data_IF_634487602092
#
_entry.id   IF_634487602092
#
_cell.length_a   1.000
_cell.length_b   1.000
_cell.length_c   1.000
_cell.angle_alpha   90.00
_cell.angle_beta   90.00
_cell.angle_gamma   90.00
#
_symmetry.space_group_name_H-M   'P 1'
#
loop_
_entity.id
_entity.type
_entity.pdbx_description
1 polymer ?
#
# COMPACT_ATOMS: atom_id res chain seq x y z
N UNK A 1 16.59 -40.34 40.23
CA UNK A 1 17.73 -38.79 38.99
C UNK A 1 16.89 -39.07 37.85
N UNK A 2 15.89 -38.21 37.77
CA UNK A 2 14.91 -37.54 36.99
C UNK A 2 16.35 -37.13 35.19
N UNK A 3 16.92 -37.03 34.06
CA UNK A 3 17.35 -36.50 33.51
C UNK A 3 16.63 -35.24 33.04
N UNK A 4 17.19 -34.36 32.96
CA UNK A 4 16.65 -32.71 32.27
C UNK A 4 16.09 -33.14 30.86
N UNK A 5 14.68 -32.84 30.39
CA UNK A 5 14.52 -32.81 29.44
C UNK A 5 15.05 -31.72 28.88
N UNK A 6 16.07 -31.44 27.50
CA UNK A 6 16.02 -30.74 26.70
C UNK A 6 15.21 -29.71 25.84
N UNK A 7 14.67 -28.60 25.85
CA UNK A 7 13.67 -28.02 25.29
C UNK A 7 14.41 -28.25 23.86
N UNK A 8 13.23 -28.85 22.40
CA UNK A 8 13.60 -28.87 21.07
C UNK A 8 13.82 -27.20 20.86
N UNK A 9 15.18 -27.91 20.30
CA UNK A 9 15.93 -26.44 19.51
C UNK A 9 14.52 -26.08 18.33
N UNK A 10 14.39 -24.93 18.05
CA UNK A 10 14.17 -24.51 16.81
C UNK A 10 14.57 -25.20 15.66
N UNK A 11 13.88 -25.66 14.77
CA UNK A 11 14.01 -25.97 13.37
C UNK A 11 13.70 -24.60 12.47
N UNK A 12 14.52 -24.35 11.97
CA UNK A 12 14.44 -22.90 11.35
C UNK A 12 14.80 -23.93 9.45
N UNK A 13 13.34 -23.94 8.43
CA UNK A 13 12.99 -24.11 6.79
C UNK A 13 13.41 -22.62 6.10
N UNK A 14 14.53 -22.80 5.64
CA UNK A 14 14.45 -21.42 4.42
C UNK A 14 13.75 -22.42 2.80
N UNK A 15 12.95 -21.98 2.69
CA UNK A 15 12.32 -22.11 1.11
C UNK A 15 13.31 -20.92 0.33
N UNK A 16 13.60 -21.93 -1.02
CA UNK A 16 14.08 -20.98 -1.93
C UNK A 16 13.83 -21.29 -3.58
N UNK A 17 13.14 -20.10 -3.89
CA UNK A 17 12.50 -19.96 -5.64
C UNK A 17 13.15 -19.12 -6.18
N UNK A 18 13.28 -19.58 -7.59
CA UNK A 18 14.09 -18.30 -8.59
C UNK A 18 12.91 -18.14 -9.74
N UNK A 19 11.56 -18.45 -9.76
CA UNK A 19 10.43 -17.14 -10.61
C UNK A 19 9.27 -16.86 -9.89
N UNK A 20 9.04 -18.49 -9.12
CA UNK A 20 7.45 -18.00 -8.29
C UNK A 20 7.57 -18.01 -7.00
N UNK A 21 7.02 -16.99 -6.18
CA UNK A 21 6.41 -17.47 -5.07
C UNK A 21 5.39 -18.22 -4.81
N UNK A 22 5.50 -19.71 -4.41
CA UNK A 22 4.38 -20.78 -4.51
C UNK A 22 3.00 -19.90 -3.43
N UNK A 23 2.00 -20.34 -3.78
CA UNK A 23 0.55 -19.74 -2.93
C UNK A 23 0.69 -20.16 -1.61
N UNK A 24 1.17 -21.47 -1.28
CA UNK A 24 1.37 -21.84 0.16
C UNK A 24 2.52 -20.62 0.97
N UNK A 25 3.19 -19.99 0.36
CA UNK A 25 4.31 -19.66 0.83
C UNK A 25 3.88 -17.50 0.33
N UNK A 26 3.32 -17.87 0.19
CA UNK A 26 2.68 -16.18 0.41
C UNK A 26 2.08 -15.40 1.84
N UNK A 27 1.57 -16.42 2.17
CA UNK A 27 1.09 -16.13 3.85
C UNK A 27 2.60 -15.89 4.76
N UNK A 28 3.71 -16.22 4.52
CA UNK A 28 4.80 -15.97 5.09
C UNK A 28 5.53 -15.13 5.22
N UNK A 29 7.02 -14.51 5.79
CA UNK A 29 7.67 -13.29 5.48
C UNK A 29 8.35 -14.02 4.60
N UNK A 30 8.57 -12.95 2.97
CA UNK A 30 9.32 -13.45 2.28
C UNK A 30 10.65 -12.69 2.01
N UNK A 31 11.39 -12.68 1.78
CA UNK A 31 12.61 -12.03 1.25
C UNK A 31 13.00 -12.68 -0.37
N UNK A 32 13.24 -11.15 -1.07
CA UNK A 32 13.26 -11.12 -2.25
C UNK A 32 14.76 -10.88 -3.14
N UNK A 33 15.00 -11.37 -3.66
CA UNK A 33 16.54 -10.71 -4.53
C UNK A 33 16.17 -10.73 -5.92
N UNK A 34 16.33 -9.17 -5.98
CA UNK A 34 16.35 -9.08 -7.88
C UNK A 34 17.91 -8.59 -8.29
N UNK A 35 18.00 -9.04 -9.83
CA UNK A 35 19.65 -8.64 -10.36
C UNK A 35 19.26 -7.34 -11.45
N UNK A 36 18.96 -6.01 -11.13
CA UNK A 36 18.58 -5.14 -12.30
C UNK A 36 19.65 -5.42 -13.43
N UNK A 37 20.91 -5.65 -13.25
CA UNK A 37 22.21 -5.64 -14.32
C UNK A 37 22.05 -7.18 -14.81
N UNK A 38 22.19 -7.35 -16.31
CA UNK A 38 22.50 -8.74 -16.92
C UNK A 38 24.56 -8.78 -16.29
N UNK A 39 24.31 -10.37 -16.26
CA UNK A 39 25.92 -10.75 -16.16
C UNK A 39 26.03 -12.08 -14.98
N UNK A 40 27.35 -12.69 -14.47
CA UNK A 40 26.99 -13.18 -12.98
C UNK A 40 27.79 -12.39 -12.37
N UNK A 41 26.68 -12.82 -11.58
CA UNK A 41 27.43 -11.96 -9.77
C UNK A 41 28.94 -12.74 -9.57
N UNK A 42 30.10 -13.10 -9.78
CA UNK A 42 31.51 -13.80 -9.66
C UNK A 42 32.33 -13.24 -8.71
N UNK A 43 32.09 -12.07 -8.03
CA UNK A 43 32.41 -11.74 -6.85
C UNK A 43 32.04 -11.21 -5.65
N UNK A 44 32.25 -11.13 -4.49
CA UNK A 44 31.13 -11.00 -3.04
C UNK A 44 31.76 -9.51 -3.20
N UNK A 45 33.01 -8.50 -3.68
CA UNK A 45 32.77 -7.30 -3.31
C UNK A 45 31.95 -6.59 -4.35
N UNK A 46 31.13 -5.51 -3.49
CA UNK A 46 30.12 -4.72 -4.53
C UNK A 46 28.45 -5.25 -4.68
N UNK A 47 28.03 -7.01 -3.96
CA UNK A 47 27.59 -7.40 -3.91
C UNK A 47 26.33 -6.48 -3.93
N UNK A 48 26.09 -5.42 -2.70
CA UNK A 48 25.28 -4.72 -2.53
C UNK A 48 24.83 -3.37 -3.19
N UNK A 49 25.39 -3.58 -4.32
CA UNK A 49 25.21 -2.75 -5.81
C UNK A 49 24.94 -3.25 -6.59
N UNK A 50 24.84 -4.89 -6.78
CA UNK A 50 24.60 -5.47 -7.66
C UNK A 50 23.31 -6.09 -7.86
N UNK A 51 22.99 -6.42 -6.78
CA UNK A 51 21.70 -7.02 -5.88
C UNK A 51 20.81 -6.08 -5.01
N UNK A 52 19.45 -5.86 -5.46
CA UNK A 52 18.58 -5.51 -4.74
C UNK A 52 17.80 -6.39 -4.03
N UNK A 53 17.10 -6.46 -2.79
CA UNK A 53 16.55 -7.26 -2.16
C UNK A 53 15.81 -5.67 -1.05
N UNK A 54 14.45 -7.41 -0.46
CA UNK A 54 13.57 -6.39 0.30
C UNK A 54 12.51 -7.26 0.77
N UNK A 55 11.90 -7.23 1.89
CA UNK A 55 10.83 -8.20 2.56
C UNK A 55 9.82 -7.60 2.34
N UNK A 56 8.88 -8.62 1.99
CA UNK A 56 7.57 -9.01 1.92
C UNK A 56 6.95 -9.63 4.02
N UNK A 57 6.23 -8.85 3.83
CA UNK A 57 5.86 -8.83 5.50
C UNK A 57 4.71 -9.76 5.15
N UNK A 58 4.19 -10.31 6.76
CA UNK A 58 3.15 -10.66 6.67
C UNK A 58 1.63 -9.95 6.26
N UNK A 59 0.75 -9.73 5.33
CA UNK A 59 -0.55 -9.32 5.10
C UNK A 59 -0.97 -8.61 3.75
N UNK A 60 -1.95 -8.33 3.87
CA UNK A 60 -2.40 -7.99 2.12
C UNK A 60 -1.60 -7.27 1.32
N UNK A 61 -0.93 -7.94 0.50
CA UNK A 61 0.04 -7.13 -0.16
C UNK A 61 -0.02 -5.60 -0.71
N UNK A 62 -1.49 -5.76 -1.02
CA UNK A 62 -1.99 -4.66 -1.63
C UNK A 62 -1.51 -3.02 -0.62
N UNK A 63 -2.08 -3.57 1.07
CA UNK A 63 -1.34 -2.26 1.89
C UNK A 63 0.02 -2.08 1.75
N UNK A 64 0.76 -3.09 1.76
CA UNK A 64 2.12 -2.66 1.60
C UNK A 64 2.40 -1.99 0.36
N UNK A 65 1.85 -1.81 -0.93
CA UNK A 65 2.02 -1.52 -2.02
C UNK A 65 1.42 0.05 -1.92
N UNK A 66 0.39 0.28 -1.16
CA UNK A 66 -0.40 1.59 -0.90
C UNK A 66 0.56 2.22 -0.54
N UNK A 67 1.40 1.62 0.98
CA UNK A 67 2.02 2.26 1.88
C UNK A 67 3.26 3.08 1.05
N UNK A 68 3.92 1.97 -0.31
CA UNK A 68 4.96 2.31 -0.77
C UNK A 68 5.10 3.54 -2.07
N UNK A 69 3.32 3.12 -2.59
CA UNK A 69 3.15 4.27 -3.56
C UNK A 69 3.09 5.90 -3.23
N UNK A 70 2.28 5.72 -2.01
CA UNK A 70 2.00 7.35 -1.13
C UNK A 70 3.26 7.77 -0.19
N UNK A 71 3.98 7.01 0.14
CA UNK A 71 4.96 7.57 0.97
C UNK A 71 6.18 7.64 0.35
N UNK A 72 6.65 6.63 -0.44
CA UNK A 72 8.05 7.01 -1.52
C UNK A 72 7.95 7.07 -2.71
N UNK A 73 6.85 6.89 -3.15
CA UNK A 73 6.98 6.47 -4.88
C UNK A 73 6.79 7.96 -5.55
N UNK A 74 5.65 8.39 -5.15
CA UNK A 74 4.75 9.74 -5.49
C UNK A 74 5.69 11.12 -4.85
N UNK A 75 6.07 11.15 -3.41
CA UNK A 75 7.01 12.13 -3.28
C UNK A 75 8.33 12.14 -3.60
N UNK A 76 8.88 10.92 -4.36
CA UNK A 76 10.16 11.01 -4.69
C UNK A 76 10.21 11.36 -6.24
N UNK A 77 8.99 11.23 -6.87
CA UNK A 77 8.49 11.77 -8.53
C UNK A 77 8.19 13.77 -8.24
N UNK A 78 7.60 13.52 -7.29
CA UNK A 78 7.32 15.51 -7.30
C UNK A 78 8.58 15.85 -6.70
N UNK A 79 9.09 15.57 -5.79
CA UNK A 79 10.51 16.27 -5.57
C UNK A 79 11.48 16.29 -6.87
N UNK A 80 11.92 15.32 -7.48
CA UNK A 80 12.82 14.97 -9.31
C UNK A 80 12.01 16.05 -9.93
N UNK A 81 11.12 16.37 -9.63
CA UNK A 81 10.61 17.75 -11.04
C UNK A 81 11.45 19.21 -10.13
N UNK A 82 12.16 19.49 -8.95
CA UNK A 82 12.63 20.37 -9.06
C UNK A 82 13.48 21.17 -7.99
N UNK A 83 14.39 19.89 -8.47
CA UNK A 83 16.02 20.09 -8.24
C UNK A 83 17.11 19.89 -9.32
N UNK A 84 16.56 19.36 -10.64
CA UNK A 84 17.58 19.20 -11.63
C UNK A 84 17.62 19.08 -13.13
N UNK A 85 17.92 19.87 -13.65
CA UNK A 85 17.55 20.75 -15.11
C UNK A 85 17.73 19.23 -16.52
N UNK A 86 18.11 18.11 -16.03
CA UNK A 86 18.29 17.36 -16.86
C UNK A 86 17.72 16.85 -17.45
N UNK A 87 16.17 16.52 -16.53
CA UNK A 87 14.68 16.08 -16.82
C UNK A 87 13.74 16.72 -17.33
N UNK A 88 14.17 18.06 -18.28
CA UNK A 88 13.10 19.08 -18.22
C UNK A 88 12.28 18.74 -19.58
N UNK A 89 12.90 17.59 -20.13
CA UNK A 89 12.24 16.93 -21.60
C UNK A 89 11.01 16.06 -20.59
N UNK A 90 10.91 15.72 -19.77
CA UNK A 90 9.63 14.78 -19.17
C UNK A 90 9.02 15.18 -18.47
N UNK A 91 9.11 16.57 -17.98
CA UNK A 91 8.09 17.73 -17.28
C UNK A 91 6.75 17.23 -17.42
N UNK A 92 5.89 17.01 -18.42
CA UNK A 92 5.10 16.85 -19.24
C UNK A 92 4.34 15.50 -19.00
N UNK A 93 5.63 14.62 -19.32
CA UNK A 93 4.87 13.13 -19.07
C UNK A 93 5.41 12.97 -17.41
N UNK A 94 6.03 13.38 -16.68
CA UNK A 94 5.75 13.24 -15.69
C UNK A 94 5.11 13.81 -14.78
N UNK A 95 4.06 14.73 -14.86
CA UNK A 95 3.07 15.19 -14.13
C UNK A 95 1.36 14.24 -14.78
N UNK A 96 1.94 13.42 -16.16
CA UNK A 96 1.01 12.49 -16.46
C UNK A 96 0.96 11.17 -15.96
N UNK A 97 2.20 10.84 -16.12
CA UNK A 97 2.57 9.60 -14.69
C UNK A 97 2.25 9.74 -13.63
N UNK A 98 2.30 11.06 -12.86
CA UNK A 98 2.33 11.04 -11.63
C UNK A 98 0.28 11.59 -11.38
N UNK A 99 -0.09 12.01 -12.69
CA UNK A 99 -1.45 12.08 -12.50
C UNK A 99 -2.47 10.18 -12.53
N UNK A 100 -1.68 9.29 -13.44
CA UNK A 100 -1.68 8.31 -13.26
C UNK A 100 -1.55 7.55 -12.38
N UNK A 101 -0.61 7.82 -11.89
CA UNK A 101 0.01 6.84 -10.22
C UNK A 101 -0.92 8.02 -9.28
N UNK A 102 -1.75 8.54 -9.14
CA UNK A 102 -2.42 8.96 -8.00
C UNK A 102 -3.54 8.04 -8.31
N UNK A 103 -4.47 7.96 -10.12
CA UNK A 103 -5.45 7.13 -9.67
C UNK A 103 -5.28 5.81 -9.63
N UNK A 104 -4.29 5.39 -10.08
CA UNK A 104 -3.61 4.01 -9.33
C UNK A 104 -3.85 3.69 -7.73
N UNK A 105 -2.78 4.64 -7.31
CA UNK A 105 -3.14 4.28 -6.09
C UNK A 105 -4.73 4.58 -5.45
N UNK A 106 -5.82 5.35 -5.71
CA UNK A 106 -6.88 5.53 -5.32
C UNK A 106 -7.38 4.35 -5.87
N UNK A 107 -7.19 3.59 -6.88
CA UNK A 107 -8.06 2.32 -7.08
C UNK A 107 -6.91 1.01 -6.37
N UNK A 108 -5.92 0.99 -6.09
CA UNK A 108 -5.47 0.23 -4.92
C UNK A 108 -5.83 0.50 -3.71
N UNK A 109 -6.04 1.59 -2.96
CA UNK A 109 -7.15 1.67 -1.68
C UNK A 109 -9.22 1.49 -1.75
N UNK A 110 -9.12 1.89 -2.82
CA UNK A 110 -10.30 1.02 -3.27
C UNK A 110 -10.61 -0.23 -3.28
N UNK A 111 -9.68 -0.75 -4.32
CA UNK A 111 -9.80 -2.69 -3.98
C UNK A 111 -8.98 -3.69 -2.52
N UNK A 112 -8.66 -2.41 -1.38
CA UNK A 112 -8.24 -3.02 -0.16
C UNK A 112 -9.33 -2.91 0.92
N UNK A 113 -10.22 -1.84 0.30
CA UNK A 113 -11.13 -1.31 0.99
C UNK A 113 -12.22 -2.41 0.92
N UNK A 114 -12.78 -2.95 -0.35
CA UNK A 114 -13.49 -3.90 -1.18
C UNK A 114 -13.17 -5.32 -0.54
N UNK A 115 -11.93 -5.70 -0.20
CA UNK A 115 -11.04 -6.78 0.45
C UNK A 115 -11.34 -7.14 1.45
N UNK A 116 -11.02 -5.94 2.47
CA UNK A 116 -11.15 -5.92 4.02
C UNK A 116 -12.84 -5.61 4.02
N UNK A 117 -13.90 -5.16 3.66
CA UNK A 117 -14.79 -5.03 3.90
C UNK A 117 -14.59 -3.61 4.77
N UNK A 118 -13.31 -2.85 5.02
CA UNK A 118 -13.78 -1.56 6.11
C UNK A 118 -13.61 -0.26 5.21
N UNK A 119 -14.57 0.63 5.93
CA UNK A 119 -14.37 1.56 5.21
C UNK A 119 -13.62 3.02 5.79
N UNK A 120 -12.45 2.95 5.04
CA UNK A 120 -11.59 3.89 5.07
C UNK A 120 -11.75 4.95 4.49
N UNK A 121 -11.62 6.18 5.42
CA UNK A 121 -11.52 7.59 5.19
C UNK A 121 -10.64 8.39 4.85
N UNK A 122 -10.22 8.50 3.71
CA UNK A 122 -8.94 9.19 3.00
C UNK A 122 -8.70 10.60 4.26
N UNK A 123 -7.60 11.09 4.90
CA UNK A 123 -7.75 11.90 5.69
C UNK A 123 -6.23 12.96 4.74
N UNK A 124 -6.72 13.94 3.94
CA UNK A 124 -5.69 14.49 3.30
C UNK A 124 -4.67 15.61 4.16
N UNK A 125 -3.61 14.91 3.84
CA UNK A 125 -2.36 15.99 4.29
C UNK A 125 -2.33 16.90 4.17
N UNK A 126 -2.82 18.05 4.82
CA UNK A 126 -2.41 19.04 5.19
C UNK A 126 -2.09 20.27 6.26
N UNK A 127 -1.07 20.76 6.09
CA UNK A 127 -0.30 21.32 7.07
C UNK A 127 -0.93 22.81 7.55
N UNK A 128 -2.09 22.35 8.27
CA UNK A 128 -2.54 24.00 8.94
C UNK A 128 -2.09 24.42 10.54
N UNK A 129 -1.14 25.22 9.61
CA UNK A 129 -0.04 26.42 10.75
C UNK A 129 -0.43 27.25 11.09
N UNK A 130 -1.07 27.74 10.32
CA UNK A 130 -2.65 29.24 10.54
C UNK A 130 -3.23 28.73 10.29
N UNK A 131 -4.66 28.84 10.73
CA UNK A 131 -6.05 28.74 10.48
C UNK A 131 -6.89 29.78 10.06
N UNK A 132 -6.19 30.75 10.05
CA UNK A 132 -7.10 32.17 9.25
C UNK A 132 -6.02 32.32 7.45
N UNK A 133 -4.98 32.01 7.65
CA UNK A 133 -4.41 31.64 6.37
C UNK A 133 -5.02 30.57 5.71
N UNK A 134 -4.69 29.36 6.24
CA UNK A 134 -5.95 28.18 5.68
C UNK A 134 -6.63 28.18 4.83
N UNK A 135 -7.77 29.06 5.93
CA UNK A 135 -9.00 29.57 5.04
C UNK A 135 -9.15 30.57 3.79
N UNK A 136 -7.94 31.59 3.64
CA UNK A 136 -7.79 32.01 2.34
C UNK A 136 -7.31 31.26 1.49
N UNK A 137 -6.53 30.15 1.64
CA UNK A 137 -5.78 29.62 0.33
C UNK A 137 -6.96 28.49 -0.07
N UNK A 138 -6.65 28.89 -1.37
CA UNK A 138 -7.63 28.01 -2.15
C UNK A 138 -7.55 26.99 -2.69
N UNK A 139 -6.18 26.26 -2.30
CA UNK A 139 -5.84 25.27 -2.59
C UNK A 139 -6.06 23.96 -1.80
N UNK A 140 -6.14 24.69 -0.22
CA UNK A 140 -6.43 24.47 0.54
C UNK A 140 -7.76 24.01 1.21
N UNK A 141 -8.66 24.60 0.51
CA UNK A 141 -9.99 24.68 1.07
C UNK A 141 -10.55 23.77 -0.37
N UNK A 142 -9.91 23.49 -1.53
CA UNK A 142 -10.30 22.70 -2.73
C UNK A 142 -10.11 21.20 -2.81
N UNK A 143 -8.55 21.16 -1.60
CA UNK A 143 -8.85 19.71 -1.22
C UNK A 143 -9.32 18.89 -0.04
N UNK A 144 -9.92 19.94 0.86
CA UNK A 144 -10.84 19.71 1.60
C UNK A 144 -12.42 19.42 0.83
N UNK A 145 -12.70 20.38 0.08
CA UNK A 145 -14.11 20.18 -0.57
C UNK A 145 -13.59 18.36 -1.44
N UNK A 146 -12.74 18.23 -2.12
CA UNK A 146 -12.51 17.43 -2.62
C UNK A 146 -12.62 15.56 -1.49
N UNK A 147 -12.11 16.24 -0.29
CA UNK A 147 -11.87 15.32 0.55
C UNK A 147 -13.53 14.90 1.05
N UNK A 148 -14.04 15.90 1.27
CA UNK A 148 -16.01 16.12 1.87
C UNK A 148 -16.55 15.33 0.57
N UNK A 149 -16.14 15.60 -0.56
CA UNK A 149 -17.39 15.11 -1.09
C UNK A 149 -16.65 13.28 -1.42
N UNK A 150 -15.74 13.18 -1.30
CA UNK A 150 -14.92 11.25 -1.65
C UNK A 150 -15.77 10.73 -0.34
N UNK A 151 -15.51 11.37 0.73
CA UNK A 151 -16.65 10.71 2.41
C UNK A 151 -17.93 10.73 2.47
N UNK A 152 -18.43 11.75 1.59
CA UNK A 152 -19.97 11.88 1.38
C UNK A 152 -19.97 10.58 0.39
N UNK A 153 -19.39 10.21 -0.05
CA UNK A 153 -20.05 8.94 -1.19
C UNK A 153 -19.47 7.66 -0.37
N UNK A 154 -18.15 7.61 0.16
CA UNK A 154 -18.00 6.84 0.48
C UNK A 154 -19.59 6.29 2.07
N UNK A 155 -19.75 6.86 2.63
CA UNK A 155 -20.30 6.75 3.63
C UNK A 155 -22.07 6.88 3.34
N UNK A 156 -22.09 7.32 2.08
CA UNK A 156 -23.55 6.83 1.23
C UNK A 156 -23.88 5.67 1.47
N UNK A 157 -22.39 5.28 0.33
CA UNK A 157 -22.56 3.70 0.11
C UNK A 157 -22.26 2.78 0.84
N UNK A 158 -21.48 2.68 2.31
CA UNK A 158 -21.70 2.47 3.42
C UNK A 158 -23.06 2.38 3.94
N UNK A 159 -23.55 2.90 3.73
CA UNK A 159 -25.20 3.57 4.94
C UNK A 159 -26.04 2.51 3.79
N UNK A 160 -25.85 2.78 2.21
CA UNK A 160 -26.55 1.55 1.61
C UNK A 160 -26.77 0.26 1.22
N UNK A 161 -25.58 -0.47 1.61
CA UNK A 161 -25.17 -1.66 1.78
C UNK A 161 -25.22 -2.25 3.37
N UNK A 162 -25.36 -1.36 4.20
CA UNK A 162 -26.14 -1.86 5.53
C UNK A 162 -27.47 -2.04 5.51
N UNK A 163 -28.05 -0.40 4.87
CA UNK A 163 -29.66 -0.76 4.40
C UNK A 163 -30.29 -1.83 4.04
N UNK A 164 -29.27 -2.31 2.96
CA UNK A 164 -29.81 -3.84 2.09
C UNK A 164 -29.56 -4.76 3.02
N UNK A 165 -28.85 -5.22 4.13
CA UNK A 165 -28.95 -6.16 4.80
C UNK A 165 -30.07 -6.02 5.28
N UNK A 166 -30.44 -5.28 5.80
CA UNK A 166 -31.83 -4.57 6.92
C UNK A 166 -33.00 -5.59 5.69
N UNK A 167 -32.85 -4.95 4.77
CA UNK A 167 -34.14 -5.42 3.94
C UNK A 167 -34.26 -6.70 3.03
N UNK A 168 -33.26 -7.73 3.18
CA UNK A 168 -33.13 -9.07 2.90
C UNK A 168 -34.21 -10.18 3.66
N UNK A 169 -35.37 -10.59 3.55
CA UNK A 169 -35.94 -10.80 4.00
C UNK A 169 -35.82 -12.48 4.25
N UNK A 170 -34.66 -13.43 4.28
CA UNK A 170 -34.25 -14.69 4.57
C UNK A 170 -33.16 -14.89 5.27
N UNK A 171 -32.70 -14.23 6.06
CA UNK A 171 -31.19 -14.45 6.94
C UNK A 171 -31.78 -15.10 8.51
N UNK A 172 -32.20 -16.22 9.09
CA UNK A 172 -32.44 -16.47 10.23
C UNK A 172 -31.04 -16.71 11.71
N UNK A 173 -31.63 -16.55 12.94
CA UNK A 173 -30.79 -15.84 13.72
C UNK A 173 -29.70 -16.71 13.67
N UNK A 174 -28.77 -17.79 12.86
CA UNK A 174 -27.61 -18.03 12.86
C UNK A 174 -26.79 -16.91 11.83
N UNK A 175 -27.15 -16.33 11.01
CA UNK A 175 -26.25 -15.41 10.18
C UNK A 175 -26.02 -13.67 10.80
N UNK A 176 -26.23 -14.09 12.00
CA UNK A 176 -26.16 -12.56 12.83
C UNK A 176 -24.62 -12.97 13.44
N UNK A 177 -24.19 -14.23 13.61
CA UNK A 177 -22.87 -15.00 14.23
C UNK A 177 -21.85 -14.79 13.43
N UNK A 178 -21.85 -14.81 12.23
CA UNK A 178 -20.62 -14.83 11.44
C UNK A 178 -19.82 -13.70 10.23
N UNK A 179 -20.83 -12.86 10.84
CA UNK A 179 -20.42 -11.35 10.04
C UNK A 179 -19.51 -10.58 11.47
#
# INVERSE_FOLDING_TARGET
VAAPMTPPKPEFHLFLSNTHIPDEAASFPTMYFLKPQAGMVIEEEGIETVIDFGLLSEGPQLSELEVLLTQLYIPMLQHTGDGEPTLSGLGMQTNEMLSNLHKFSSQVSHAIQQLTGDIHLNIPNISLENLDKASEDYDVVNMLESALAEWTAVLSSAIQRETEKVTAPEKGPLAEINY
#
